data_IF_770009171599
#
_entry.id   IF_770009171599
#
_cell.length_a   1.000
_cell.length_b   1.000
_cell.length_c   1.000
_cell.angle_alpha   90.00
_cell.angle_beta   90.00
_cell.angle_gamma   90.00
#
_symmetry.space_group_name_H-M   'P 1'
#
loop_
_entity.id
_entity.type
_entity.pdbx_description
1 polymer ?
#
# COMPACT_ATOMS: atom_id res chain seq x y z
N UNK A 1 -0.84 -2.01 -2.52
CA UNK A 1 -1.03 -1.09 -1.18
C UNK A 1 -0.36 -0.29 -1.06
N UNK A 2 -0.38 1.75 -0.81
CA UNK A 2 0.74 2.33 -0.83
C UNK A 2 1.54 2.04 0.44
N UNK A 3 1.95 2.44 0.97
CA UNK A 3 3.51 2.59 2.25
C UNK A 3 3.69 0.75 2.68
N UNK A 4 3.39 0.32 2.04
CA UNK A 4 4.18 -0.95 2.45
C UNK A 4 5.24 -1.87 1.57
N UNK A 5 6.19 -2.17 1.35
CA UNK A 5 6.13 -3.36 0.51
C UNK A 5 5.80 -3.68 -0.95
N UNK A 6 6.41 -3.48 -2.14
CA UNK A 6 5.45 -4.38 -3.12
C UNK A 6 4.94 -5.69 -2.95
N UNK A 7 5.50 -6.77 -2.09
CA UNK A 7 5.47 -7.80 -1.26
C UNK A 7 5.20 -7.94 0.01
N UNK A 8 4.23 -6.73 0.55
CA UNK A 8 4.09 -6.35 1.62
C UNK A 8 2.65 -7.24 2.40
N UNK A 9 2.04 -7.57 1.37
CA UNK A 9 0.31 -8.12 1.75
C UNK A 9 0.95 -9.08 1.19
N UNK A 10 0.95 -10.08 2.49
CA UNK A 10 0.52 -11.59 2.93
C UNK A 10 -0.02 -12.13 2.99
N UNK A 11 -0.44 -13.65 2.78
CA UNK A 11 -2.00 -14.59 3.61
C UNK A 11 -1.66 -14.35 4.97
N UNK A 12 -2.74 -13.40 5.47
CA UNK A 12 -2.43 -13.95 7.38
C UNK A 12 -3.33 -15.06 7.60
N UNK A 13 -3.49 -15.60 8.58
CA UNK A 13 -4.02 -16.96 9.02
C UNK A 13 -5.43 -15.88 9.78
N UNK A 14 -6.45 -16.31 10.57
CA UNK A 14 -7.62 -16.39 11.54
C UNK A 14 -6.75 -15.24 12.81
N UNK A 15 -5.69 -15.62 13.52
CA UNK A 15 -4.83 -15.19 14.30
C UNK A 15 -4.23 -14.10 14.29
N UNK A 16 -3.82 -13.64 12.49
CA UNK A 16 -2.86 -12.13 12.26
C UNK A 16 -1.33 -13.19 12.11
N UNK A 17 -1.34 -14.05 11.77
CA UNK A 17 -0.03 -14.82 11.81
C UNK A 17 0.19 -15.18 10.45
N UNK A 18 1.66 -14.54 10.02
CA UNK A 18 1.80 -14.84 8.53
C UNK A 18 2.20 -16.55 8.26
N UNK A 19 1.18 -16.44 7.05
CA UNK A 19 1.19 -17.53 6.85
C UNK A 19 2.56 -18.76 5.83
N UNK A 20 3.42 -19.64 7.00
CA UNK A 20 4.54 -19.93 6.64
C UNK A 20 4.94 -20.42 4.92
N UNK A 21 3.91 -20.31 4.10
CA UNK A 21 3.65 -20.77 2.42
C UNK A 21 4.48 -19.25 1.67
N UNK A 22 3.96 -18.14 2.42
CA UNK A 22 4.45 -17.19 2.16
C UNK A 22 6.16 -16.48 1.97
N UNK A 23 6.82 -15.72 1.01
CA UNK A 23 6.48 -15.18 -0.07
C UNK A 23 6.50 -16.24 -1.32
N UNK A 24 6.78 -17.59 -0.83
CA UNK A 24 7.82 -18.46 -1.80
C UNK A 24 6.62 -19.27 -3.23
N UNK A 25 5.64 -19.06 -3.06
CA UNK A 25 4.69 -20.07 -4.19
C UNK A 25 3.73 -19.35 -4.64
N UNK A 26 2.31 -18.96 -3.99
CA UNK A 26 0.99 -18.50 -4.41
C UNK A 26 0.41 -17.02 -3.96
N UNK A 27 0.60 -16.61 -5.14
CA UNK A 27 -0.65 -15.16 -4.42
C UNK A 27 -1.71 -15.45 -4.13
N UNK A 28 -2.34 -14.55 -3.35
CA UNK A 28 -4.39 -14.72 -3.02
C UNK A 28 -4.91 -14.85 -4.12
N UNK A 29 -6.00 -16.24 -4.96
CA UNK A 29 -6.95 -15.87 -5.57
C UNK A 29 -7.98 -14.45 -5.28
N UNK A 30 -8.02 -14.36 -3.85
CA UNK A 30 -8.62 -13.10 -3.75
C UNK A 30 -8.16 -11.94 -3.15
N UNK A 31 -8.53 -10.95 -3.92
CA UNK A 31 -7.24 -9.65 -3.83
C UNK A 31 -8.85 -8.32 -2.95
N UNK A 32 -8.59 -8.11 -2.14
CA UNK A 32 -9.68 -6.68 -1.81
C UNK A 32 -8.54 -5.76 -1.91
N UNK A 33 -8.98 -4.29 -2.27
CA UNK A 33 -8.24 -3.06 -2.26
C UNK A 33 -9.41 -2.19 -2.43
N UNK A 34 -8.69 -1.27 -1.19
CA UNK A 34 -9.67 0.37 -1.10
C UNK A 34 -8.78 1.25 -0.77
N UNK A 35 -9.60 2.48 -1.43
CA UNK A 35 -8.37 3.70 -1.29
C UNK A 35 -9.19 4.89 -1.27
N UNK A 36 -8.88 6.15 -0.25
CA UNK A 36 -9.97 6.92 -0.43
C UNK A 36 -8.44 7.79 0.02
N UNK A 37 -8.75 9.19 -1.42
CA UNK A 37 -7.34 9.85 -1.33
C UNK A 37 -8.44 11.53 -1.48
N UNK A 38 -8.19 12.16 -0.17
CA UNK A 38 -8.24 13.46 -0.28
C UNK A 38 -7.30 14.84 -0.62
N UNK A 39 -7.62 15.05 -1.71
CA UNK A 39 -7.13 15.97 -2.96
C UNK A 39 -7.33 17.67 -2.74
N UNK A 40 -6.11 18.40 -2.13
CA UNK A 40 -6.06 19.86 -2.24
C UNK A 40 -5.45 20.59 -2.97
N UNK A 41 -6.18 21.61 -4.03
CA UNK A 41 -5.10 22.36 -4.39
C UNK A 41 -4.50 23.18 -3.82
N UNK A 42 -2.97 23.19 -3.90
CA UNK A 42 -2.54 24.14 -3.13
C UNK A 42 -2.03 25.32 -4.27
N UNK A 43 -1.38 25.47 -5.04
CA UNK A 43 -1.16 26.69 -6.42
C UNK A 43 -0.88 25.88 -7.64
N UNK A 44 -0.71 27.38 -8.61
CA UNK A 44 -0.65 26.98 -10.15
C UNK A 44 0.77 27.57 -9.95
N UNK A 45 2.03 27.48 -11.27
CA UNK A 45 2.73 27.79 -10.94
C UNK A 45 3.18 28.02 -12.11
N UNK A 46 3.02 28.68 -12.91
CA UNK A 46 3.23 28.32 -14.84
C UNK A 46 2.62 27.56 -15.33
N UNK A 47 3.56 26.29 -15.91
CA UNK A 47 3.04 25.31 -16.33
C UNK A 47 2.70 23.99 -15.44
N UNK A 48 2.79 24.70 -14.10
CA UNK A 48 2.79 23.51 -13.29
C UNK A 48 1.58 23.66 -12.08
N UNK A 49 0.60 22.87 -11.99
CA UNK A 49 -0.52 22.55 -11.21
C UNK A 49 0.13 21.54 -9.54
N UNK A 50 0.11 22.17 -8.55
CA UNK A 50 0.18 21.58 -7.55
C UNK A 50 -0.74 21.02 -6.63
N UNK A 51 -0.86 19.80 -6.00
CA UNK A 51 -1.97 19.18 -5.49
C UNK A 51 -1.27 18.18 -4.16
N UNK A 52 -1.82 18.76 -2.49
CA UNK A 52 -1.40 18.09 -1.82
C UNK A 52 -2.48 16.82 -1.76
N UNK A 53 -2.03 15.62 -1.53
CA UNK A 53 -3.20 14.39 -1.16
C UNK A 53 -2.71 13.88 0.19
N UNK A 54 -3.91 13.46 0.60
CA UNK A 54 -3.50 13.08 1.76
C UNK A 54 -4.47 11.67 1.61
N UNK A 55 -3.92 10.08 1.78
CA UNK A 55 -4.71 9.12 1.96
C UNK A 55 -5.01 8.16 2.46
N UNK A 56 -5.49 7.06 2.44
CA UNK A 56 -5.97 6.21 3.31
C UNK A 56 -6.16 5.05 2.60
N UNK A 57 -5.54 3.60 2.88
CA UNK A 57 -5.49 2.40 1.91
C UNK A 57 -5.59 1.25 3.09
N UNK A 58 -6.58 0.50 2.17
CA UNK A 58 -7.38 -0.70 3.05
C UNK A 58 -6.88 -2.20 1.85
N UNK A 59 -6.61 -2.79 2.16
CA UNK A 59 -6.19 -3.94 1.30
C UNK A 59 -6.20 -5.47 2.19
N UNK A 60 -6.72 -6.21 1.54
CA UNK A 60 -6.05 -7.75 1.67
C UNK A 60 -6.23 -8.72 1.01
N UNK A 61 -4.71 -9.91 1.38
CA UNK A 61 -4.89 -11.01 0.08
C UNK A 61 -5.35 -12.14 1.12
N UNK A 62 -6.03 -12.81 0.13
CA UNK A 62 -6.73 -14.48 0.98
C UNK A 62 -6.63 -15.81 -0.51
N UNK A 63 -6.34 -17.07 0.05
CA UNK A 63 -6.19 -17.98 -0.99
C UNK A 63 -7.60 -18.06 -1.39
N UNK A 64 -8.64 -17.76 -0.49
CA UNK A 64 -10.76 -17.70 -0.90
C UNK A 64 -11.17 -17.26 -0.01
N UNK A 65 -12.55 -16.86 -0.17
CA UNK A 65 -13.57 -16.51 0.29
C UNK A 65 -13.59 -16.66 1.82
N UNK A 66 -13.44 -18.02 2.07
CA UNK A 66 -13.86 -18.70 3.27
C UNK A 66 -12.51 -18.27 4.27
N UNK A 67 -11.55 -18.21 3.59
CA UNK A 67 -9.99 -17.65 4.38
C UNK A 67 -9.66 -15.84 4.62
N UNK A 68 -10.70 -15.48 3.94
CA UNK A 68 -10.40 -13.62 4.31
C UNK A 68 -11.20 -13.59 5.73
N UNK A 69 -10.03 -13.17 6.17
CA UNK A 69 -10.73 -12.92 7.62
C UNK A 69 -10.17 -11.09 8.03
N UNK A 70 -11.15 -10.68 9.34
CA UNK A 70 -10.86 -9.32 9.33
C UNK A 70 -9.32 -8.74 9.64
N UNK A 71 -8.56 -10.32 10.06
CA UNK A 71 -7.34 -9.93 10.56
C UNK A 71 -6.40 -10.10 9.66
N UNK A 72 -6.46 -10.38 7.94
CA UNK A 72 -6.36 -10.18 6.64
C UNK A 72 -5.96 -9.11 6.23
N UNK A 73 -6.88 -7.84 6.37
CA UNK A 73 -6.54 -6.44 6.19
C UNK A 73 -5.68 -5.83 7.19
N UNK A 74 -4.85 -5.06 5.51
CA UNK A 74 -3.89 -4.44 5.83
C UNK A 74 -4.17 -2.93 5.97
N UNK A 75 -3.83 -1.95 6.24
CA UNK A 75 -4.14 -0.73 6.57
C UNK A 75 -2.70 0.40 6.69
N UNK A 76 -2.70 1.48 5.38
CA UNK A 76 -2.14 2.46 5.44
C UNK A 76 -2.24 3.96 5.44
N UNK A 77 -2.06 4.65 5.68
CA UNK A 77 -2.29 6.40 5.62
C UNK A 77 -0.85 6.66 5.06
N UNK A 78 -1.31 8.10 4.46
CA UNK A 78 0.03 9.05 3.87
C UNK A 78 -0.45 9.85 3.22
N UNK A 79 0.67 10.66 3.05
CA UNK A 79 0.40 12.20 2.27
C UNK A 79 1.23 11.98 1.11
N UNK A 80 0.91 12.67 -0.19
CA UNK A 80 1.52 12.79 -1.18
C UNK A 80 1.23 14.46 -2.36
N UNK A 81 2.45 14.51 -3.07
CA UNK A 81 2.27 15.44 -3.79
C UNK A 81 1.49 15.00 -5.33
N UNK A 82 0.46 15.70 -5.85
CA UNK A 82 0.74 15.96 -7.14
C UNK A 82 1.01 16.86 -8.04
N UNK A 83 1.73 16.59 -9.04
CA UNK A 83 2.24 17.89 -9.82
C UNK A 83 1.55 17.42 -11.21
N UNK A 84 0.71 18.72 -11.78
CA UNK A 84 0.14 18.70 -13.04
C UNK A 84 1.30 19.22 -14.00
N UNK A 85 2.35 18.69 -14.69
CA UNK A 85 3.05 19.47 -15.96
C UNK A 85 2.56 19.72 -17.12
N UNK A 86 2.14 20.78 -17.58
CA UNK A 86 1.50 21.31 -18.54
C UNK A 86 0.35 21.12 -18.65
N UNK A 87 -0.95 20.92 -17.92
CA UNK A 87 -1.76 20.66 -17.83
C UNK A 87 -2.25 19.01 -18.58
N UNK A 88 -0.56 18.11 -18.98
CA UNK A 88 -1.11 16.67 -19.31
C UNK A 88 -0.07 15.58 -18.77
N UNK A 89 0.46 15.94 -18.28
CA UNK A 89 1.40 14.87 -17.46
C UNK A 89 1.32 14.68 -16.14
N UNK A 90 0.47 14.13 -15.44
CA UNK A 90 0.33 13.89 -13.85
C UNK A 90 1.16 13.11 -13.57
N UNK A 91 2.04 13.83 -12.64
CA UNK A 91 2.66 13.56 -11.30
C UNK A 91 2.73 12.97 -9.82
N UNK A 92 2.95 12.15 -9.83
CA UNK A 92 2.61 11.36 -8.00
C UNK A 92 4.04 11.21 -7.20
N UNK A 93 3.88 12.16 -5.93
CA UNK A 93 4.83 11.16 -4.89
C UNK A 93 4.15 11.35 -3.71
N UNK A 94 4.12 10.28 -3.22
CA UNK A 94 3.68 9.51 -2.07
C UNK A 94 4.23 8.63 -0.85
N UNK A 95 4.33 8.95 0.62
CA UNK A 95 4.89 8.52 1.04
C UNK A 95 3.70 7.90 2.24
N UNK A 96 3.95 6.94 2.45
CA UNK A 96 2.54 5.90 3.32
C UNK A 96 3.30 4.66 4.20
N UNK A 97 2.59 4.91 5.22
CA UNK A 97 2.96 4.40 6.61
C UNK A 97 2.25 3.31 6.60
N UNK A 98 2.57 2.25 7.47
CA UNK A 98 1.05 1.33 8.26
C UNK A 98 0.38 1.77 9.29
N UNK A 99 -0.58 1.46 9.50
CA UNK A 99 -1.50 2.63 10.42
C UNK A 99 -1.78 1.97 12.09
N UNK A 100 -1.46 0.40 11.82
CA UNK A 100 -1.58 -0.70 12.49
C UNK A 100 -0.22 -1.25 12.77
N UNK A 101 -0.02 -1.93 13.70
CA UNK A 101 1.12 -3.08 13.88
C UNK A 101 1.73 -3.09 13.13
N UNK A 102 3.00 -2.91 12.70
CA UNK A 102 3.98 -3.57 11.58
C UNK A 102 3.73 -5.27 11.95
N UNK A 103 3.48 -5.74 10.69
CA UNK A 103 3.35 -7.23 11.02
C UNK A 103 4.39 -8.04 10.72
N UNK A 104 5.03 -9.43 10.16
CA UNK A 104 6.21 -10.27 9.75
C UNK A 104 5.48 -10.36 7.94
N UNK A 105 6.59 -10.27 7.44
CA UNK A 105 6.36 -10.14 5.99
C UNK A 105 6.92 -11.40 5.46
N UNK A 106 8.27 -11.76 6.61
CA UNK A 106 8.85 -13.45 6.05
C UNK A 106 9.57 -13.79 7.32
N UNK A 107 9.99 -14.80 7.03
CA UNK A 107 10.62 -15.34 8.19
C UNK A 107 12.12 -15.62 8.18
N UNK A 108 13.35 -15.52 8.46
CA UNK A 108 14.56 -16.03 8.15
C UNK A 108 14.67 -17.25 8.52
N UNK A 109 16.21 -18.10 7.88
CA UNK A 109 16.16 -18.90 7.82
C UNK A 109 16.85 -19.57 9.62
N UNK A 110 16.62 -18.92 10.23
CA UNK A 110 16.88 -18.93 11.96
C UNK A 110 15.18 -18.75 12.76
N UNK A 111 14.41 -18.28 11.87
CA UNK A 111 12.90 -18.34 12.41
C UNK A 111 12.43 -17.57 12.76
N UNK A 112 13.34 -15.96 12.83
CA UNK A 112 13.30 -14.28 12.76
C UNK A 112 12.13 -13.74 12.30
N UNK A 113 11.37 -13.43 12.81
CA UNK A 113 10.48 -12.48 11.76
C UNK A 113 10.91 -10.83 11.07
N UNK A 114 11.04 -11.10 9.80
CA UNK A 114 11.19 -9.66 9.21
C UNK A 114 9.63 -8.59 9.28
N UNK A 115 9.85 -7.73 10.16
CA UNK A 115 8.65 -6.68 10.42
C UNK A 115 8.75 -6.05 9.01
N UNK A 116 7.51 -5.65 8.32
CA UNK A 116 7.45 -4.78 7.14
C UNK A 116 8.02 -3.42 7.46
N UNK A 117 8.68 -2.89 7.11
CA UNK A 117 9.19 -1.24 6.89
C UNK A 117 8.28 -0.16 7.53
N UNK A 118 8.34 0.62 8.24
CA UNK A 118 7.90 2.17 9.09
C UNK A 118 7.73 3.10 7.72
N UNK A 119 7.56 2.89 6.79
CA UNK A 119 7.49 3.93 5.27
C UNK A 119 7.70 3.08 4.27
N UNK A 120 6.87 3.52 3.32
CA UNK A 120 7.64 3.48 2.26
C UNK A 120 7.01 4.76 0.82
N UNK A 121 8.32 5.43 0.16
CA UNK A 121 7.79 6.09 -1.01
C UNK A 121 7.90 5.63 -2.01
N UNK A 122 6.89 6.30 -3.07
CA UNK A 122 6.05 5.78 -4.30
C UNK A 122 6.11 7.15 -5.12
N UNK A 123 6.70 6.60 -6.16
CA UNK A 123 6.64 7.76 -7.65
C UNK A 123 6.15 7.30 -8.43
N UNK A 124 5.42 8.05 -9.30
CA UNK A 124 4.95 7.34 -10.30
C UNK A 124 4.36 8.30 -11.51
N UNK A 125 4.40 7.93 -12.91
CA UNK A 125 3.26 8.80 -13.99
C UNK A 125 1.96 7.99 -13.98
N UNK A 126 0.70 8.78 -13.62
CA UNK A 126 -0.42 8.61 -13.45
C UNK A 126 -0.74 8.81 -15.24
N UNK A 127 -0.63 7.57 -15.98
CA UNK A 127 -1.11 7.34 -16.86
C UNK A 127 -2.84 6.81 -17.09
N UNK A 128 -3.38 7.26 -16.95
CA UNK A 128 -4.90 7.44 -16.48
C UNK A 128 -5.50 6.70 -18.30
N UNK A 129 -5.60 5.68 -18.64
CA UNK A 129 -6.38 5.53 -19.79
C UNK A 129 -8.26 5.28 -19.17
#
# INVERSE_FOLDING_TARGET
LRGFTDNGLCRYDKDGKLDPTCPDTFGGNVLVNGSLELRVPLFKLWIFGFWAGAFFDAGALAEDHAKLYAASFRFSAGLGLRILVGDLVPVRFDVGFPVFERRCVAYTTDGACVREKPSQFNFGFLYTF
#
